data_IF_623476283260
#
_entry.id   IF_623476283260
#
_cell.length_a   1.000
_cell.length_b   1.000
_cell.length_c   1.000
_cell.angle_alpha   90.00
_cell.angle_beta   90.00
_cell.angle_gamma   90.00
#
_symmetry.space_group_name_H-M   'P 1'
#
loop_
_entity.id
_entity.type
_entity.pdbx_description
1 polymer ?
#
# COMPACT_ATOMS: atom_id res chain seq x y z
N UNK A 1 14.50 10.92 -15.43
CA UNK A 1 13.90 9.58 -15.45
C UNK A 1 12.55 9.65 -15.99
N UNK A 2 12.22 8.77 -17.00
CA UNK A 2 11.16 8.72 -17.16
C UNK A 2 10.13 8.34 -16.24
N UNK A 3 8.88 8.76 -15.46
CA UNK A 3 7.68 8.69 -14.89
C UNK A 3 6.81 8.80 -15.70
N UNK A 4 5.92 7.72 -15.56
CA UNK A 4 4.48 6.74 -16.32
C UNK A 4 3.42 6.63 -15.17
N UNK A 5 2.38 7.49 -14.97
CA UNK A 5 1.38 6.90 -14.26
C UNK A 5 0.29 6.48 -15.05
N UNK A 6 0.15 4.84 -14.68
CA UNK A 6 -1.05 3.88 -15.05
C UNK A 6 -1.87 4.09 -14.24
N UNK A 7 -3.09 4.30 -14.81
CA UNK A 7 -4.45 4.81 -13.94
C UNK A 7 -5.76 4.28 -14.15
N UNK A 8 -6.43 3.93 -13.78
CA UNK A 8 -8.25 3.21 -14.43
C UNK A 8 -9.04 3.52 -13.15
N UNK A 9 -10.16 3.94 -13.73
CA UNK A 9 -11.43 4.47 -12.53
C UNK A 9 -12.61 4.07 -13.36
N UNK A 10 -13.55 3.20 -12.84
CA UNK A 10 -14.59 2.78 -12.98
C UNK A 10 -15.55 2.63 -11.59
N UNK A 11 -16.71 2.76 -11.91
CA UNK A 11 -17.90 2.29 -10.44
C UNK A 11 -17.48 3.11 -9.67
N UNK A 12 -16.54 4.17 -9.57
CA UNK A 12 -15.91 4.53 -8.17
C UNK A 12 -14.90 4.32 -7.24
N UNK A 13 -14.33 3.63 -8.44
CA UNK A 13 -13.40 2.77 -7.88
C UNK A 13 -12.10 3.23 -8.58
N UNK A 14 -10.77 3.43 -8.37
CA UNK A 14 -9.69 3.41 -9.03
C UNK A 14 -8.41 2.54 -8.48
N UNK A 15 -7.53 2.60 -9.31
CA UNK A 15 -6.15 1.97 -9.39
C UNK A 15 -5.00 2.54 -9.98
N UNK A 16 -3.83 2.92 -9.66
CA UNK A 16 -2.98 3.61 -9.99
C UNK A 16 -1.40 3.10 -10.18
N UNK A 17 -0.62 3.00 -11.01
CA UNK A 17 0.80 2.25 -10.88
C UNK A 17 1.58 3.46 -10.95
N UNK A 18 2.63 3.86 -10.58
CA UNK A 18 3.70 5.05 -10.65
C UNK A 18 4.58 4.13 -11.05
N UNK A 19 4.95 4.25 -12.67
CA UNK A 19 6.53 3.38 -12.85
C UNK A 19 7.33 4.41 -12.85
N UNK A 20 8.70 4.35 -12.58
CA UNK A 20 10.01 4.94 -12.52
C UNK A 20 10.96 3.94 -13.02
N UNK A 21 11.49 4.81 -14.28
CA UNK A 21 12.85 3.60 -15.37
C UNK A 21 11.83 2.53 -16.09
N UNK A 22 10.54 2.61 -16.01
CA UNK A 22 10.15 1.32 -16.74
C UNK A 22 9.95 0.24 -15.48
N UNK A 23 10.12 0.55 -14.35
CA UNK A 23 9.59 -0.07 -12.91
C UNK A 23 8.77 0.30 -12.33
N UNK A 24 7.18 -0.67 -11.38
CA UNK A 24 6.41 -0.19 -10.64
C UNK A 24 7.04 0.11 -9.20
N UNK A 25 6.93 1.66 -8.82
CA UNK A 25 8.04 1.94 -7.66
C UNK A 25 5.97 2.04 -6.38
N UNK A 26 4.98 2.19 -7.19
CA UNK A 26 4.01 2.58 -6.42
C UNK A 26 2.59 2.14 -6.74
N UNK A 27 2.00 0.87 -5.73
CA UNK A 27 0.85 0.88 -6.25
C UNK A 27 -0.73 0.64 -5.22
N UNK A 28 -1.24 1.29 -5.19
CA UNK A 28 -2.87 1.29 -4.64
C UNK A 28 -4.03 1.67 -5.17
N UNK A 29 -5.15 1.08 -4.73
CA UNK A 29 -6.64 1.03 -4.82
C UNK A 29 -7.69 1.26 -4.19
N UNK A 30 -8.62 1.56 -4.61
CA UNK A 30 -9.47 1.34 -3.64
C UNK A 30 -10.49 2.61 -4.30
N UNK A 31 -11.58 3.11 -3.65
CA UNK A 31 -12.48 4.37 -3.87
C UNK A 31 -11.61 5.53 -4.84
N UNK A 32 -12.24 6.01 -5.58
CA UNK A 32 -11.46 7.32 -6.51
C UNK A 32 -11.16 8.20 -5.66
N UNK A 33 -12.13 8.70 -4.70
CA UNK A 33 -11.72 9.40 -3.91
C UNK A 33 -11.88 8.92 -2.44
N UNK A 34 -11.67 8.33 -1.99
CA UNK A 34 -11.56 7.91 -0.35
C UNK A 34 -12.16 9.22 0.82
N UNK A 35 -13.17 8.79 1.10
CA UNK A 35 -13.60 9.91 2.11
C UNK A 35 -13.03 10.22 3.87
N UNK A 36 -13.23 8.25 4.12
CA UNK A 36 -12.14 8.26 4.96
C UNK A 36 -11.59 9.18 6.11
N UNK A 37 -11.81 9.67 7.26
CA UNK A 37 -10.61 10.43 7.48
C UNK A 37 -9.34 9.63 8.68
N UNK A 38 -9.14 8.52 8.42
CA UNK A 38 -8.19 7.56 8.60
C UNK A 38 -7.11 7.47 7.54
N UNK A 39 -7.27 8.41 6.42
CA UNK A 39 -6.09 8.17 5.44
C UNK A 39 -5.00 9.16 6.14
N UNK A 40 -3.86 8.46 5.44
CA UNK A 40 -2.32 9.38 5.62
C UNK A 40 -1.97 10.94 5.26
N UNK A 41 -2.25 11.59 5.93
CA UNK A 41 -1.98 13.06 5.33
C UNK A 41 -3.49 13.78 5.78
N UNK A 42 -4.21 13.07 5.80
CA UNK A 42 -5.53 13.61 6.30
C UNK A 42 -5.21 14.54 7.47
N UNK A 43 -6.30 15.90 7.60
CA UNK A 43 -6.12 16.55 8.37
C UNK A 43 -8.03 16.64 9.09
N UNK A 44 -7.61 16.49 10.01
CA UNK A 44 -9.79 16.54 11.17
C UNK A 44 -9.59 17.01 12.06
N UNK A 45 -10.34 17.52 12.26
CA UNK A 45 -10.59 17.68 13.90
C UNK A 45 -11.34 16.50 14.68
N UNK A 46 -10.38 15.48 15.62
CA UNK A 46 -10.66 14.56 16.07
C UNK A 46 -11.48 15.03 17.74
N UNK A 47 -11.76 13.47 18.04
CA UNK A 47 -12.40 13.91 19.64
C UNK A 47 -11.43 13.22 20.33
N UNK A 48 -10.74 13.51 21.48
CA UNK A 48 -9.93 12.38 22.46
C UNK A 48 -11.23 12.23 23.37
N UNK A 49 -11.45 10.41 23.36
CA UNK A 49 -12.62 9.46 23.56
C UNK A 49 -11.86 8.91 24.62
N UNK A 50 -10.37 8.49 24.70
CA UNK A 50 -10.07 7.62 25.99
C UNK A 50 -8.96 7.57 25.65
N UNK A 51 -8.48 7.09 27.37
CA UNK A 51 -7.17 6.93 27.41
C UNK A 51 -6.57 5.67 28.67
N UNK A 52 -5.41 4.79 27.70
CA UNK A 52 -5.60 3.12 28.21
C UNK A 52 -3.98 3.25 27.99
N UNK A 53 -2.84 2.81 28.94
CA UNK A 53 -1.40 2.43 28.81
C UNK A 53 -0.71 3.50 28.65
N UNK A 54 -0.90 4.47 28.97
CA UNK A 54 -0.46 6.02 28.33
C UNK A 54 -0.51 5.90 26.74
N UNK A 55 -1.71 5.14 26.38
CA UNK A 55 -1.83 5.53 25.06
C UNK A 55 -2.90 6.47 25.04
N UNK A 56 -3.35 7.37 24.41
CA UNK A 56 -4.59 8.62 23.97
C UNK A 56 -5.24 8.25 22.84
N UNK A 57 -6.46 7.85 22.73
CA UNK A 57 -7.51 7.60 21.87
C UNK A 57 -8.30 8.56 21.19
N UNK A 58 -9.08 8.64 19.83
CA UNK A 58 -9.18 9.78 19.23
C UNK A 58 -10.66 8.76 18.65
N UNK A 59 -11.19 9.93 18.48
CA UNK A 59 -12.88 9.32 17.54
C UNK A 59 -13.00 10.24 16.51
N UNK A 60 -12.37 10.32 15.06
CA UNK A 60 -12.57 10.45 14.07
C UNK A 60 -14.26 11.46 13.45
N UNK A 61 -14.48 12.03 12.66
CA UNK A 61 -15.78 12.50 12.37
C UNK A 61 -16.63 11.40 11.33
N UNK A 62 -15.62 10.15 11.09
CA UNK A 62 -16.07 9.07 10.41
C UNK A 62 -16.21 7.67 11.29
N UNK A 63 -16.16 8.11 12.52
CA UNK A 63 -16.67 7.25 13.93
C UNK A 63 -15.19 6.17 14.11
N UNK A 64 -14.17 6.47 13.02
CA UNK A 64 -13.11 5.42 13.03
C UNK A 64 -12.21 5.76 14.42
N UNK A 65 -11.50 5.04 15.29
CA UNK A 65 -10.69 4.95 16.29
C UNK A 65 -9.70 5.64 15.62
N UNK A 66 -8.86 6.11 16.39
CA UNK A 66 -7.01 6.31 16.35
C UNK A 66 -6.33 6.82 17.30
N UNK A 67 -5.20 6.41 17.57
CA UNK A 67 -4.31 6.74 18.41
C UNK A 67 -3.76 8.24 18.17
N UNK A 68 -3.57 8.62 19.44
CA UNK A 68 -3.16 10.43 19.60
C UNK A 68 -1.28 10.53 19.72
N UNK A 69 -0.42 10.61 18.75
CA UNK A 69 1.00 11.11 19.02
C UNK A 69 0.82 12.46 19.50
N UNK A 70 1.25 12.47 20.83
CA UNK A 70 1.32 13.37 21.58
C UNK A 70 2.62 13.98 21.69
N UNK A 71 3.39 14.96 21.39
CA UNK A 71 4.74 15.61 21.59
C UNK A 71 4.67 16.00 23.19
N UNK A 72 6.06 15.40 23.68
CA UNK A 72 6.51 15.33 24.88
C UNK A 72 6.29 16.69 25.83
N UNK A 73 6.60 18.07 24.97
CA UNK A 73 6.60 19.24 25.13
C UNK A 73 5.06 19.58 25.08
N UNK A 74 3.89 18.67 25.01
CA UNK A 74 2.34 19.13 25.12
C UNK A 74 1.72 18.75 26.13
N UNK A 75 0.96 19.50 27.09
CA UNK A 75 0.10 19.12 27.82
C UNK A 75 -0.85 18.11 27.57
N UNK A 76 -1.52 16.73 28.01
CA UNK A 76 -2.47 15.87 27.52
C UNK A 76 -3.47 16.56 27.28
N UNK A 77 -4.56 16.76 26.59
CA UNK A 77 -5.55 17.92 26.55
C UNK A 77 -6.36 17.10 27.31
N UNK A 78 -7.82 17.18 28.05
CA UNK A 78 -8.71 16.99 28.62
C UNK A 78 -9.76 16.03 27.50
N UNK A 79 -10.00 14.69 28.63
CA UNK A 79 -11.05 13.87 27.55
C UNK A 79 -12.77 14.71 27.08
N UNK A 80 -12.49 14.18 26.22
CA UNK A 80 -13.61 14.87 25.12
C UNK A 80 -12.79 16.67 24.72
N UNK A 81 -12.24 16.91 24.64
CA UNK A 81 -11.38 17.90 23.94
C UNK A 81 -11.13 17.53 22.42
N UNK A 82 -11.69 18.59 21.84
CA UNK A 82 -11.49 18.37 20.16
C UNK A 82 -9.99 18.58 19.82
N UNK A 83 -9.36 18.33 19.05
CA UNK A 83 -8.33 18.27 18.95
C UNK A 83 -7.95 18.46 16.89
N UNK A 84 -7.19 19.55 16.71
CA UNK A 84 -6.66 19.09 14.95
C UNK A 84 -5.75 18.08 15.04
N UNK A 85 -5.46 17.53 14.27
CA UNK A 85 -4.65 15.96 14.17
C UNK A 85 -4.06 16.13 12.61
N UNK A 86 -3.60 15.31 11.88
CA UNK A 86 -2.75 14.76 11.04
C UNK A 86 -2.92 13.24 11.18
N UNK A 87 -3.10 12.21 10.65
CA UNK A 87 -2.88 10.65 9.97
C UNK A 87 -1.47 10.98 9.71
N UNK A 88 -0.86 10.25 10.17
CA UNK A 88 0.85 9.50 9.86
C UNK A 88 0.60 8.23 9.50
N UNK A 89 0.17 7.42 10.20
CA UNK A 89 -0.37 5.64 9.33
C UNK A 89 -2.12 5.84 9.88
N UNK A 90 -2.11 5.01 8.19
CA UNK A 90 -3.17 4.38 8.40
C UNK A 90 -3.78 2.98 9.47
N UNK A 91 -4.55 2.01 9.13
CA UNK A 91 -4.37 1.09 10.16
C UNK A 91 -4.36 -0.15 9.23
N UNK A 92 -3.53 -0.95 10.56
CA UNK A 92 -3.34 -2.38 9.53
C UNK A 92 -3.56 -3.31 11.13
N UNK A 93 -3.92 -4.77 10.59
CA UNK A 93 -3.88 -5.66 11.35
C UNK A 93 -4.93 -5.31 12.49
N UNK A 94 -4.38 -5.75 13.98
CA UNK A 94 -4.80 -5.58 15.17
C UNK A 94 -4.15 -3.61 15.57
N UNK A 95 -3.63 -3.13 14.54
CA UNK A 95 -3.00 -1.47 15.29
C UNK A 95 -4.10 -0.63 14.84
N UNK A 96 -4.63 -0.02 15.07
CA UNK A 96 -5.38 1.24 14.72
C UNK A 96 -4.50 2.36 14.02
N UNK A 97 -5.47 3.52 13.01
CA UNK A 97 -4.21 4.84 12.46
C UNK A 97 -4.14 5.52 14.00
N UNK A 98 -3.07 5.99 13.22
CA UNK A 98 -2.07 7.29 14.04
C UNK A 98 -1.80 8.60 13.23
N UNK A 99 -2.47 9.30 14.59
CA UNK A 99 -2.47 10.93 14.51
C UNK A 99 -1.38 11.57 14.55
N UNK A 100 -0.96 12.31 14.48
CA UNK A 100 -0.03 13.36 14.91
C UNK A 100 -0.62 14.83 15.60
N UNK A 101 -0.61 15.29 16.57
CA UNK A 101 -1.22 16.43 17.46
C UNK A 101 -0.77 17.41 16.98
N UNK A 102 -1.83 18.45 16.14
CA UNK A 102 -0.93 19.76 15.79
C UNK A 102 -1.82 20.92 16.41
N UNK A 103 -3.05 20.88 17.18
CA UNK A 103 -3.32 21.90 18.00
C UNK A 103 -4.77 21.75 18.40
N UNK A 104 -5.25 21.96 20.23
CA UNK A 104 -6.25 22.25 20.15
C UNK A 104 -7.19 23.23 18.81
N UNK A 105 -8.76 22.32 19.17
CA UNK A 105 -9.44 22.59 18.23
C UNK A 105 -11.16 22.76 19.17
N UNK A 106 -11.95 23.40 18.49
CA UNK A 106 -13.21 24.05 18.94
C UNK A 106 -14.12 22.92 17.68
N UNK A 107 -15.63 22.88 18.41
CA UNK A 107 -16.91 22.39 17.87
C UNK A 107 -16.58 20.98 17.70
N UNK A 108 -17.43 20.52 16.53
CA UNK A 108 -17.57 19.07 16.21
C UNK A 108 -16.37 18.20 15.86
N UNK A 109 -16.05 16.84 15.60
CA UNK A 109 -15.21 16.55 14.97
C UNK A 109 -15.65 16.50 13.43
N UNK A 110 -14.93 16.72 12.49
CA UNK A 110 -15.27 17.13 11.28
C UNK A 110 -13.85 16.87 10.41
N UNK A 111 -13.91 16.76 9.10
CA UNK A 111 -12.62 16.56 8.20
C UNK A 111 -12.61 17.95 7.66
N UNK A 112 -11.28 18.18 7.59
CA UNK A 112 -10.50 19.70 7.64
C UNK A 112 -9.81 19.42 5.68
N UNK A 113 -9.23 18.83 5.84
CA UNK A 113 -8.42 18.46 4.36
C UNK A 113 -9.53 17.41 3.65
N UNK A 114 -9.70 18.06 2.18
CA UNK A 114 -10.72 16.95 1.20
C UNK A 114 -10.47 15.95 0.67
N UNK A 115 -11.43 14.94 0.20
CA UNK A 115 -11.22 13.95 -0.43
C UNK A 115 -10.18 14.05 -1.83
N UNK A 116 -8.91 13.73 -1.76
CA UNK A 116 -7.83 13.47 -3.02
C UNK A 116 -8.34 12.55 -3.75
N UNK A 117 -8.17 12.63 -5.11
CA UNK A 117 -8.01 11.37 -5.70
C UNK A 117 -7.18 10.64 -5.53
N UNK A 118 -7.40 9.34 -6.11
CA UNK A 118 -6.09 8.58 -5.80
C UNK A 118 -5.31 8.86 -7.42
N UNK A 119 -5.44 9.00 -8.34
CA UNK A 119 -4.65 9.73 -9.42
C UNK A 119 -3.84 11.22 -8.98
N UNK A 120 -3.93 12.05 -8.26
CA UNK A 120 -3.96 12.85 -7.49
C UNK A 120 -2.41 12.52 -6.69
N UNK A 121 -3.38 11.83 -5.79
CA UNK A 121 -2.47 11.22 -4.72
C UNK A 121 -1.03 10.61 -5.24
N UNK A 122 -1.25 9.98 -6.16
CA UNK A 122 0.00 8.92 -7.24
C UNK A 122 1.30 10.35 -7.90
N UNK A 123 0.52 11.39 -8.11
CA UNK A 123 1.19 12.31 -9.07
C UNK A 123 1.85 13.41 -8.00
N UNK A 124 1.90 13.19 -6.29
CA UNK A 124 2.64 13.78 -5.56
C UNK A 124 4.26 12.87 -5.44
N UNK A 125 4.11 11.97 -5.65
CA UNK A 125 5.11 11.15 -6.12
C UNK A 125 5.89 11.46 -7.47
N UNK A 126 5.38 11.97 -8.46
CA UNK A 126 6.08 11.97 -9.79
C UNK A 126 5.60 13.47 -10.40
N UNK A 127 4.99 14.81 -9.87
CA UNK A 127 4.13 15.47 -10.37
C UNK A 127 4.37 15.70 -12.01
N UNK A 128 5.40 15.51 -12.54
CA UNK A 128 5.44 15.37 -14.18
C UNK A 128 5.63 14.20 -14.69
N UNK A 129 5.15 13.27 -14.25
CA UNK A 129 4.70 11.76 -15.12
C UNK A 129 3.54 12.05 -15.62
N UNK A 130 3.98 11.14 -17.29
CA UNK A 130 3.12 10.73 -18.36
C UNK A 130 1.61 10.21 -17.90
N UNK A 131 0.53 10.86 -18.01
CA UNK A 131 -0.61 9.91 -17.43
C UNK A 131 -0.87 8.88 -18.42
N UNK A 132 -1.38 7.73 -18.44
CA UNK A 132 -1.64 6.52 -19.23
C UNK A 132 -3.42 6.27 -18.45
N UNK A 133 -4.48 6.45 -19.19
CA UNK A 133 -5.68 6.34 -18.74
C UNK A 133 -6.34 5.10 -19.49
N UNK A 134 -7.56 4.33 -18.26
CA UNK A 134 -8.80 3.98 -19.20
C UNK A 134 -7.84 2.62 -19.88
N UNK A 135 -8.55 1.89 -20.47
CA UNK A 135 -8.22 0.39 -21.22
C UNK A 135 -6.11 0.35 -21.22
N UNK A 136 -5.77 1.03 -21.83
CA UNK A 136 -4.47 1.15 -22.26
C UNK A 136 -3.07 0.89 -20.80
N UNK A 137 -3.96 1.27 -19.92
CA UNK A 137 -3.50 1.15 -18.16
C UNK A 137 -3.01 -0.26 -17.90
N UNK A 138 -4.21 -1.28 -18.27
CA UNK A 138 -4.37 -2.29 -17.54
C UNK A 138 -3.73 -3.00 -17.21
N UNK A 139 -2.96 -3.37 -18.46
CA UNK A 139 -1.84 -4.22 -18.28
C UNK A 139 -0.93 -4.12 -17.28
N UNK A 140 -0.73 -3.15 -17.54
CA UNK A 140 0.71 -2.32 -16.27
C UNK A 140 -0.26 -2.42 -14.84
N UNK A 141 -1.26 -1.89 -14.95
CA UNK A 141 -1.83 -2.18 -13.28
C UNK A 141 -2.00 -3.34 -12.53
N UNK A 142 -2.24 -4.37 -13.54
CA UNK A 142 -2.58 -5.59 -13.68
C UNK A 142 -0.92 -5.93 -13.01
N UNK A 143 0.34 -6.16 -13.83
CA UNK A 143 1.33 -6.41 -13.32
C UNK A 143 2.20 -5.50 -12.01
N UNK A 144 1.90 -4.59 -12.02
CA UNK A 144 2.09 -3.92 -10.37
C UNK A 144 1.12 -4.30 -9.75
N UNK A 145 0.29 -4.91 -9.72
CA UNK A 145 -0.98 -5.26 -8.23
C UNK A 145 0.10 -6.60 -8.10
N UNK A 146 0.09 -7.76 -9.31
CA UNK A 146 1.17 -8.93 -8.62
C UNK A 146 2.12 -8.60 -8.16
N UNK A 147 3.01 -8.00 -8.62
CA UNK A 147 4.10 -7.70 -8.15
C UNK A 147 4.02 -7.35 -6.54
N UNK A 148 3.13 -6.18 -6.33
CA UNK A 148 2.59 -5.22 -4.89
C UNK A 148 2.05 -6.75 -4.33
N UNK A 149 1.50 -7.65 -4.63
CA UNK A 149 1.18 -8.56 -3.48
C UNK A 149 1.84 -10.11 -3.54
N UNK A 150 2.91 -9.82 -4.18
CA UNK A 150 4.01 -11.08 -4.57
C UNK A 150 5.36 -10.43 -4.46
N UNK A 151 5.93 -9.27 -3.38
CA UNK A 151 7.40 -8.84 -3.82
C UNK A 151 8.57 -9.68 -3.89
N UNK A 152 8.41 -10.66 -3.77
CA UNK A 152 9.55 -12.15 -4.21
C UNK A 152 9.69 -12.29 -5.85
N UNK A 153 11.01 -12.14 -6.42
CA UNK A 153 10.86 -12.05 -7.58
C UNK A 153 11.95 -12.31 -8.04
N UNK A 154 12.74 -12.30 -9.11
CA UNK A 154 13.77 -11.83 -10.16
C UNK A 154 14.50 -10.79 -9.86
N UNK A 155 15.78 -10.13 -9.63
CA UNK A 155 16.02 -8.81 -9.68
C UNK A 155 16.70 -8.47 -11.24
N UNK A 156 16.19 -7.19 -11.63
CA UNK A 156 17.09 -6.52 -13.04
C UNK A 156 18.89 -6.83 -12.85
N UNK A 157 18.66 -7.23 -13.78
CA UNK A 157 20.57 -7.68 -14.09
C UNK A 157 20.43 -9.13 -13.90
N UNK A 158 19.98 -9.41 -13.09
CA UNK A 158 20.16 -10.80 -12.67
C UNK A 158 19.98 -11.10 -11.17
N UNK A 159 20.20 -12.32 -10.11
CA UNK A 159 19.87 -12.77 -9.33
C UNK A 159 18.33 -12.75 -8.66
N UNK A 160 18.17 -13.24 -7.20
CA UNK A 160 16.87 -12.88 -6.69
C UNK A 160 16.57 -12.74 -5.56
N UNK A 161 15.39 -12.19 -5.32
CA UNK A 161 15.26 -11.50 -3.91
C UNK A 161 13.75 -11.71 -3.85
N UNK A 162 14.13 -12.55 -2.23
CA UNK A 162 13.02 -13.15 -1.62
C UNK A 162 12.61 -12.53 -0.68
N UNK A 163 11.33 -11.32 -0.11
CA UNK A 163 10.61 -10.82 0.37
C UNK A 163 9.56 -11.34 1.57
N UNK A 164 9.64 -11.59 2.73
CA UNK A 164 8.84 -12.40 3.80
C UNK A 164 8.33 -11.60 4.49
N UNK A 165 7.13 -10.74 4.29
CA UNK A 165 7.18 -10.29 5.65
C UNK A 165 6.25 -11.61 6.83
N UNK A 166 6.88 -11.13 8.30
CA UNK A 166 6.14 -12.47 9.38
C UNK A 166 5.59 -11.35 9.88
N UNK A 167 4.72 -12.37 11.38
CA UNK A 167 4.45 -10.92 12.17
C UNK A 167 5.75 -10.13 13.25
N UNK A 168 6.84 -10.09 13.09
CA UNK A 168 7.93 -9.08 13.82
C UNK A 168 7.94 -8.58 13.06
N UNK A 169 8.48 -8.75 11.75
CA UNK A 169 9.71 -8.11 10.71
C UNK A 169 9.43 -8.70 9.69
N UNK A 170 10.28 -8.02 8.26
CA UNK A 170 10.13 -8.38 7.18
C UNK A 170 11.32 -9.34 6.74
N UNK A 171 11.64 -10.35 6.46
CA UNK A 171 12.84 -11.15 5.89
C UNK A 171 13.00 -10.90 4.64
N UNK A 172 14.20 -10.60 3.94
CA UNK A 172 14.75 -10.54 2.85
C UNK A 172 16.01 -10.99 2.51
N UNK A 173 16.04 -12.01 1.63
CA UNK A 173 17.18 -12.75 1.30
C UNK A 173 17.58 -12.23 -0.01
N UNK A 174 18.88 -12.52 -0.67
CA UNK A 174 19.41 -12.19 -1.79
C UNK A 174 20.07 -13.56 -2.42
N UNK A 175 19.54 -13.90 -3.40
CA UNK A 175 20.67 -14.77 -4.03
C UNK A 175 21.03 -14.08 -5.28
N UNK A 176 22.61 -14.36 -5.82
CA UNK A 176 23.23 -13.93 -6.54
C UNK A 176 22.87 -14.52 -8.14
N UNK A 177 22.34 -16.03 -8.16
CA UNK A 177 21.85 -16.49 -8.94
C UNK A 177 23.93 -17.01 -9.90
N UNK A 178 23.30 -16.84 -10.88
CA UNK A 178 24.10 -17.74 -12.45
C UNK A 178 24.91 -16.19 -12.37
N UNK A 179 26.46 -15.75 -12.54
CA UNK A 179 26.43 -14.44 -13.62
C UNK A 179 26.49 -14.46 -14.65
N UNK A 180 25.77 -13.23 -14.81
CA UNK A 180 25.61 -13.10 -17.09
C UNK A 180 27.44 -13.51 -17.64
N UNK A 181 27.91 -12.99 -17.22
CA UNK A 181 29.59 -13.17 -17.84
C UNK A 181 30.55 -14.16 -16.94
N UNK A 182 31.25 -15.02 -17.52
CA UNK A 182 32.55 -15.92 -16.77
C UNK A 182 33.82 -14.66 -16.72
N UNK A 183 33.67 -13.53 -16.92
CA UNK A 183 34.49 -12.97 -16.96
C UNK A 183 34.95 -11.83 -15.50
N UNK A 184 33.85 -12.36 -14.79
CA UNK A 184 33.86 -11.26 -13.46
C UNK A 184 33.73 -12.42 -12.34
N UNK A 185 34.46 -11.88 -10.61
CA UNK A 185 34.99 -12.62 -10.19
C UNK A 185 33.89 -12.91 -9.00
N UNK A 186 33.46 -13.85 -8.60
CA UNK A 186 32.53 -14.38 -7.80
C UNK A 186 32.19 -13.51 -6.80
N UNK A 187 33.45 -12.80 -5.74
CA UNK A 187 33.30 -11.85 -4.96
C UNK A 187 32.32 -10.45 -5.54
N UNK A 188 32.88 -10.07 -6.85
CA UNK A 188 32.70 -8.88 -7.32
C UNK A 188 31.27 -9.09 -7.61
N UNK A 189 30.82 -10.39 -8.36
CA UNK A 189 29.53 -10.70 -8.95
C UNK A 189 28.45 -10.15 -8.00
N UNK A 190 28.76 -10.84 -6.29
CA UNK A 190 27.94 -10.60 -5.28
C UNK A 190 28.00 -9.71 -4.82
N UNK A 191 28.94 -8.67 -4.93
CA UNK A 191 29.15 -7.20 -4.57
C UNK A 191 27.50 -6.41 -5.37
N UNK A 192 28.43 -6.36 -6.65
CA UNK A 192 26.90 -5.75 -7.40
C UNK A 192 25.72 -6.40 -6.81
N UNK A 193 25.26 -8.10 -6.98
CA UNK A 193 24.02 -8.75 -6.53
C UNK A 193 23.57 -7.50 -4.91
N UNK A 194 24.42 -7.76 -4.13
CA UNK A 194 23.57 -6.97 -3.19
C UNK A 194 23.27 -5.48 -3.07
N UNK A 195 24.30 -4.40 -4.04
CA UNK A 195 24.21 -3.39 -4.70
C UNK A 195 22.35 -3.02 -4.73
N UNK A 196 22.03 -3.80 -5.98
CA UNK A 196 20.95 -4.02 -6.43
C UNK A 196 19.93 -4.34 -5.97
N UNK A 197 20.32 -5.22 -5.15
CA UNK A 197 19.15 -5.84 -4.02
C UNK A 197 18.62 -4.75 -2.83
N UNK A 198 19.83 -3.58 -2.45
CA UNK A 198 19.37 -2.90 -1.80
C UNK A 198 18.23 -2.06 -2.44
N UNK A 199 17.99 -1.47 -3.76
CA UNK A 199 17.34 -0.36 -4.40
C UNK A 199 16.41 -1.46 -4.85
N UNK A 200 16.59 -2.47 -5.09
CA UNK A 200 15.00 -3.78 -5.07
C UNK A 200 14.17 -3.48 -3.76
N UNK A 201 14.94 -3.86 -2.78
CA UNK A 201 14.44 -4.13 -1.18
C UNK A 201 13.33 -2.82 -1.52
N UNK A 202 14.11 -1.44 -1.68
CA UNK A 202 13.68 -0.17 -1.41
C UNK A 202 12.24 0.31 -2.27
N UNK A 203 12.23 -0.28 -3.48
CA UNK A 203 11.46 -0.31 -4.13
C UNK A 203 9.86 -0.96 -4.09
N UNK A 204 10.14 -2.18 -3.75
CA UNK A 204 9.45 -3.06 -3.57
C UNK A 204 8.38 -3.21 -2.14
N UNK A 205 9.28 -2.60 -1.03
CA UNK A 205 8.85 -2.13 0.21
C UNK A 205 8.11 -0.95 -0.10
N UNK A 206 8.17 0.07 -1.07
CA UNK A 206 7.11 0.74 -1.11
C UNK A 206 6.26 0.69 -2.00
N UNK A 207 6.22 -0.73 -3.02
CA UNK A 207 5.50 -0.86 -3.79
C UNK A 207 4.24 -1.61 -3.34
N UNK A 208 4.59 -2.06 -2.38
CA UNK A 208 3.91 -3.37 -1.63
C UNK A 208 2.94 -2.69 -0.43
N UNK A 209 4.07 -1.47 -0.13
CA UNK A 209 3.83 -0.21 1.05
C UNK A 209 4.20 -1.12 2.48
N UNK A 210 5.10 -2.19 2.30
CA UNK A 210 5.31 -2.99 3.58
C UNK A 210 6.33 -1.82 4.47
N UNK A 211 6.77 -1.75 6.18
CA UNK A 211 6.80 -1.39 6.73
C UNK A 211 7.35 -1.68 7.79
N UNK A 212 8.17 -1.44 9.31
CA UNK A 212 8.36 -2.27 10.49
C UNK A 212 9.87 -2.34 10.04
N UNK A 213 9.97 -3.29 11.25
CA UNK A 213 11.94 -3.33 10.76
C UNK A 213 11.97 -4.62 9.65
N UNK A 214 12.76 -4.06 9.13
CA UNK A 214 13.74 -5.11 7.70
C UNK A 214 14.83 -5.57 8.15
N UNK A 215 15.25 -6.50 8.15
CA UNK A 215 16.41 -7.38 7.78
C UNK A 215 16.75 -8.07 6.68
N UNK A 216 17.72 -7.80 6.20
CA UNK A 216 18.09 -7.93 4.53
C UNK A 216 19.22 -8.94 5.10
N UNK A 217 19.70 -10.07 4.41
CA UNK A 217 20.50 -11.50 4.51
C UNK A 217 21.13 -10.78 3.45
N UNK A 218 22.20 -10.61 3.34
CA UNK A 218 23.31 -9.78 2.16
C UNK A 218 24.03 -11.37 1.56
N UNK A 219 24.71 -11.28 0.76
CA UNK A 219 25.14 -12.51 -0.06
C UNK A 219 26.67 -11.78 0.72
N UNK A 220 27.87 -13.18 1.80
CA UNK A 220 28.82 -12.71 2.51
C UNK A 220 28.44 -12.32 3.73
N UNK A 221 29.65 -12.11 4.54
CA UNK A 221 29.56 -11.80 5.44
C UNK A 221 30.32 -10.53 5.77
N UNK A 222 31.17 -9.87 5.00
CA UNK A 222 32.41 -8.83 4.96
C UNK A 222 31.89 -7.65 4.27
N UNK A 223 30.67 -6.93 4.76
CA UNK A 223 30.38 -5.70 4.10
C UNK A 223 31.15 -4.01 4.84
N UNK A 224 31.68 -3.46 3.86
CA UNK A 224 31.58 -2.53 4.78
C UNK A 224 30.32 -1.37 4.95
N UNK A 225 30.21 -0.63 6.37
CA UNK A 225 29.77 -0.26 6.91
C UNK A 225 28.60 0.61 6.21
N UNK A 226 29.95 1.97 5.60
CA UNK A 226 29.38 2.80 5.30
C UNK A 226 29.13 3.13 3.74
N UNK A 227 29.48 2.00 3.22
CA UNK A 227 29.06 1.89 1.78
C UNK A 227 27.50 1.36 2.01
N UNK A 228 26.91 0.63 2.45
CA UNK A 228 26.24 -0.31 2.89
C UNK A 228 24.61 1.15 3.16
N UNK A 229 25.37 1.49 4.11
CA UNK A 229 24.56 3.18 4.81
C UNK A 229 24.03 3.56 3.46
N UNK A 230 25.14 4.47 3.02
CA UNK A 230 25.27 5.26 1.75
C UNK A 230 24.13 4.92 0.47
N UNK A 231 24.35 3.79 0.31
CA UNK A 231 23.19 2.92 -0.76
C UNK A 231 22.23 2.76 -0.46
N UNK A 232 21.77 2.26 0.96
CA UNK A 232 20.45 2.25 1.84
C UNK A 232 20.01 3.52 1.61
N UNK A 233 20.52 4.79 1.93
CA UNK A 233 20.06 5.99 2.15
C UNK A 233 19.95 6.07 0.51
N UNK A 234 20.63 6.35 -0.33
CA UNK A 234 20.13 6.71 -1.64
C UNK A 234 19.34 5.81 -2.03
N UNK A 235 19.07 4.37 -1.89
CA UNK A 235 17.94 3.52 -2.35
C UNK A 235 16.16 4.27 -1.73
N UNK A 236 16.53 4.96 -0.66
CA UNK A 236 15.32 5.44 -0.10
C UNK A 236 14.59 6.99 -0.49
N UNK A 237 15.99 7.55 -0.92
CA UNK A 237 16.14 8.88 -1.60
C UNK A 237 14.93 10.00 -0.32
N UNK A 238 13.81 10.04 -0.68
CA UNK A 238 13.02 11.17 0.41
C UNK A 238 12.68 10.54 1.87
N UNK A 239 12.58 9.46 1.27
CA UNK A 239 12.07 7.94 2.98
C UNK A 239 13.24 8.16 3.92
N UNK A 240 14.53 8.74 3.42
CA UNK A 240 15.35 8.86 4.58
C UNK A 240 15.52 9.23 5.48
N UNK A 241 14.80 10.24 5.29
CA UNK A 241 14.88 11.28 6.90
C UNK A 241 14.36 10.53 8.06
N UNK A 242 13.22 9.27 7.67
CA UNK A 242 12.48 8.81 8.47
C UNK A 242 12.82 7.44 8.83
N UNK A 243 14.15 6.78 7.70
CA UNK A 243 15.07 5.52 8.49
C UNK A 243 15.42 5.84 9.40
N UNK A 244 15.28 4.35 10.51
CA UNK A 244 16.32 4.09 11.69
C UNK A 244 17.15 3.12 10.84
N UNK A 245 18.34 3.39 10.64
CA UNK A 245 19.81 2.69 9.78
C UNK A 245 20.59 1.57 10.79
N UNK A 246 20.90 0.53 11.41
CA UNK A 246 21.69 0.05 11.81
C UNK A 246 22.83 -0.60 11.24
N UNK A 247 23.79 -0.56 11.87
CA UNK A 247 25.25 -0.72 11.58
C UNK A 247 24.90 -2.25 10.65
N UNK A 248 25.70 -2.36 9.97
CA UNK A 248 25.52 -3.98 9.26
C UNK A 248 26.07 -4.60 10.23
N UNK A 249 25.47 -6.21 10.53
CA UNK A 249 25.65 -6.98 11.51
C UNK A 249 27.09 -7.89 11.71
N UNK A 250 27.77 -8.40 12.40
CA UNK A 250 29.38 -9.26 12.09
C UNK A 250 28.20 -11.04 11.67
N UNK A 251 26.86 -10.44 11.38
CA UNK A 251 26.74 -11.87 10.60
C UNK A 251 26.34 -11.59 8.99
N UNK A 252 26.22 -10.18 8.92
CA UNK A 252 26.04 -10.06 6.87
C UNK A 252 25.15 -9.25 6.88
N UNK A 253 23.98 -8.97 7.92
CA UNK A 253 22.47 -8.51 7.91
C UNK A 253 22.86 -7.30 7.81
N UNK A 254 21.90 -6.27 6.95
CA UNK A 254 21.70 -4.85 6.93
C UNK A 254 19.84 -4.86 7.69
N UNK A 255 19.62 -4.12 8.58
CA UNK A 255 18.43 -4.20 9.58
C UNK A 255 18.03 -2.39 9.50
N UNK A 256 17.05 -1.78 9.38
CA UNK A 256 16.28 -0.59 9.09
C UNK A 256 15.15 -0.99 9.99
N UNK A 257 14.60 0.15 10.70
CA UNK A 257 13.08 0.67 10.24
C UNK A 257 12.60 1.16 9.02
N UNK A 258 11.59 0.88 8.68
CA UNK A 258 11.01 1.64 7.83
C UNK A 258 9.98 2.25 8.62
N UNK A 259 9.58 3.65 8.64
CA UNK A 259 8.06 4.15 8.69
C UNK A 259 6.99 3.40 8.73
N UNK A 260 6.00 3.25 9.21
CA UNK A 260 4.69 2.77 8.60
C UNK A 260 3.78 4.09 8.01
N UNK A 261 3.67 4.07 7.21
CA UNK A 261 1.99 5.43 6.81
C UNK A 261 0.74 4.40 5.95
N UNK A 262 0.78 4.42 4.85
CA UNK A 262 -0.26 3.78 4.60
C UNK A 262 -0.62 2.40 4.61
N UNK A 263 -1.73 1.44 5.01
CA UNK A 263 -1.84 0.09 4.97
C UNK A 263 -1.08 -0.61 3.82
N UNK A 264 -0.76 -1.87 4.21
CA UNK A 264 0.09 -2.98 3.47
C UNK A 264 -0.84 -2.96 2.41
N UNK A 265 -0.74 -3.73 1.19
CA UNK A 265 -1.33 -3.89 0.07
C UNK A 265 -2.41 -5.52 0.65
N UNK A 266 -1.31 -6.10 0.88
CA UNK A 266 -2.13 -7.29 1.52
C UNK A 266 -3.22 -7.19 2.71
N UNK A 267 -2.37 -6.33 3.12
CA UNK A 267 -3.30 -6.56 4.41
C UNK A 267 -5.46 -5.91 3.95
N UNK A 268 -4.90 -5.04 2.69
CA UNK A 268 -5.94 -4.67 2.13
C UNK A 268 -6.93 -5.17 1.38
N UNK A 269 -6.10 -6.25 1.04
CA UNK A 269 -6.86 -7.41 0.16
C UNK A 269 -7.09 -8.25 0.78
N UNK A 270 -6.64 -9.35 1.91
CA UNK A 270 -6.85 -10.02 2.52
C UNK A 270 -6.79 -10.25 4.22
N UNK A 271 -7.80 -11.11 5.15
CA UNK A 271 -7.82 -10.94 6.06
C UNK A 271 -6.66 -11.66 6.73
N UNK A 272 -6.82 -11.77 8.10
CA UNK A 272 -5.64 -12.68 8.40
C UNK A 272 -5.69 -13.85 8.38
N UNK A 273 -6.68 -14.80 8.03
CA UNK A 273 -6.61 -16.22 7.54
C UNK A 273 -6.35 -15.92 6.28
N UNK A 274 -5.81 -15.62 5.75
CA UNK A 274 -6.02 -15.47 4.67
C UNK A 274 -6.74 -15.70 2.79
N UNK A 275 -7.87 -15.01 3.68
CA UNK A 275 -8.93 -14.98 2.55
C UNK A 275 -9.26 -13.81 1.90
N UNK A 276 -9.62 -13.54 0.76
CA UNK A 276 -10.14 -12.66 0.79
C UNK A 276 -10.74 -11.53 0.77
N UNK A 277 -11.10 -10.35 1.06
CA UNK A 277 -12.04 -9.38 1.77
C UNK A 277 -12.98 -9.14 0.80
N UNK A 278 -13.97 -9.06 1.71
CA UNK A 278 -15.31 -8.91 0.65
C UNK A 278 -15.18 -7.10 -0.38
N UNK A 279 -14.76 -6.47 -0.12
CA UNK A 279 -14.62 -5.34 -0.06
C UNK A 279 -13.71 -5.44 -1.75
N UNK A 280 -12.72 -6.45 -1.20
CA UNK A 280 -11.50 -6.07 -2.11
C UNK A 280 -12.30 -7.40 -3.42
N UNK A 281 -12.73 -8.66 -2.75
CA UNK A 281 -13.64 -9.16 -3.93
C UNK A 281 -15.02 -8.60 -4.57
N UNK A 282 -15.42 -7.81 -4.04
CA UNK A 282 -16.88 -6.95 -4.62
C UNK A 282 -15.96 -6.36 -6.14
N UNK A 283 -14.20 -5.78 -5.72
CA UNK A 283 -13.70 -4.69 -6.64
C UNK A 283 -13.23 -5.36 -8.12
N UNK A 284 -12.66 -6.51 -7.89
CA UNK A 284 -12.56 -7.87 -8.70
C UNK A 284 -13.68 -8.34 -9.42
N UNK A 285 -14.46 -8.47 -8.82
CA UNK A 285 -15.94 -8.95 -9.31
C UNK A 285 -16.14 -7.24 -10.58
N UNK A 286 -16.56 -6.52 -10.15
CA UNK A 286 -16.52 -5.15 -11.11
C UNK A 286 -15.69 -4.89 -11.97
N UNK A 287 -14.72 -5.53 -11.74
CA UNK A 287 -13.36 -5.55 -12.81
C UNK A 287 -13.72 -6.84 -13.93
N UNK A 288 -14.04 -7.91 -13.54
CA UNK A 288 -14.55 -9.16 -14.27
C UNK A 288 -15.78 -8.54 -15.13
N UNK A 289 -16.55 -7.71 -14.45
CA UNK A 289 -18.09 -7.46 -15.25
C UNK A 289 -17.52 -6.42 -16.52
N UNK A 290 -16.68 -5.44 -15.73
CA UNK A 290 -16.40 -4.68 -16.96
C UNK A 290 -15.97 -5.19 -17.94
N UNK A 291 -14.63 -6.15 -18.00
CA UNK A 291 -13.88 -6.77 -19.58
C UNK A 291 -15.10 -7.41 -19.57
N UNK A 292 -15.93 -8.28 -19.31
CA UNK A 292 -17.41 -8.69 -20.00
C UNK A 292 -18.57 -7.97 -20.78
N UNK A 293 -18.64 -6.78 -19.63
CA UNK A 293 -19.18 -6.12 -20.85
C UNK A 293 -18.86 -5.16 -22.11
N UNK A 294 -17.48 -5.39 -22.30
CA UNK A 294 -17.03 -5.00 -23.39
C UNK A 294 -17.12 -6.05 -24.48
N UNK A 295 -17.71 -7.11 -23.96
CA UNK A 295 -17.42 -7.86 -25.45
C UNK A 295 -18.77 -8.39 -25.48
N UNK A 296 -19.68 -8.16 -24.61
CA UNK A 296 -20.83 -8.54 -24.69
C UNK A 296 -22.17 -7.10 -25.02
N UNK A 297 -22.70 -7.19 -26.39
CA UNK A 297 -23.22 -6.53 -26.62
C UNK A 297 -25.16 -5.92 -26.05
N UNK A 298 -24.76 -5.37 -24.68
CA UNK A 298 -25.76 -5.02 -24.15
C UNK A 298 -26.57 -5.86 -23.30
N UNK A 299 -26.34 -7.43 -23.14
CA UNK A 299 -26.49 -8.13 -22.01
C UNK A 299 -26.87 -8.41 -20.99
N UNK A 300 -27.48 -8.65 -19.80
CA UNK A 300 -27.25 -9.08 -18.53
C UNK A 300 -26.51 -10.03 -18.31
N UNK A 301 -25.18 -8.65 -17.30
CA UNK A 301 -24.13 -9.03 -16.38
C UNK A 301 -24.92 -9.91 -15.24
N UNK A 302 -24.53 -11.31 -14.90
CA UNK A 302 -24.72 -12.04 -13.47
C UNK A 302 -23.52 -11.91 -12.61
N UNK A 303 -23.82 -11.40 -11.58
CA UNK A 303 -22.97 -11.60 -10.87
C UNK A 303 -23.16 -12.78 -9.97
N UNK A 304 -22.23 -13.74 -9.43
CA UNK A 304 -22.81 -14.56 -8.92
C UNK A 304 -21.77 -14.95 -7.90
N UNK A 305 -21.98 -14.60 -5.83
CA UNK A 305 -20.76 -14.11 -4.90
C UNK A 305 -21.68 -14.66 -3.62
N UNK A 306 -21.19 -14.68 -2.77
CA UNK A 306 -21.51 -15.25 -1.29
C UNK A 306 -22.25 -13.61 -0.50
N UNK A 307 -23.02 -13.36 -0.24
CA UNK A 307 -24.44 -12.44 0.68
C UNK A 307 -23.62 -11.31 0.61
N UNK A 308 -22.29 -11.37 1.61
CA UNK A 308 -21.72 -9.96 2.08
C UNK A 308 -20.97 -9.39 1.12
N UNK A 309 -20.61 -9.91 0.01
CA UNK A 309 -19.71 -9.51 -1.29
C UNK A 309 -20.73 -9.02 -1.99
N UNK A 310 -21.98 -9.51 -2.32
CA UNK A 310 -23.25 -8.61 -3.18
C UNK A 310 -23.24 -7.54 -2.33
N UNK A 311 -23.49 -6.87 -1.39
CA UNK A 311 -24.08 -6.07 -0.67
C UNK A 311 -22.28 -5.15 -0.61
N UNK A 312 -21.34 -5.52 -0.36
CA UNK A 312 -20.15 -4.45 -1.30
C UNK A 312 -20.30 -3.93 -2.14
N UNK A 313 -20.77 -5.20 -3.25
CA UNK A 313 -20.98 -4.66 -4.82
C UNK A 313 -22.16 -3.48 -4.62
N UNK A 314 -23.47 -3.65 -4.82
CA UNK A 314 -24.38 -3.00 -4.38
C UNK A 314 -23.98 -1.53 -3.93
N UNK A 315 -23.06 -1.17 -2.61
CA UNK A 315 -23.04 -0.01 -2.09
C UNK A 315 -21.62 0.68 -3.43
N UNK A 316 -20.63 0.33 -3.80
CA UNK A 316 -19.88 0.76 -4.85
C UNK A 316 -20.85 1.11 -6.06
N UNK A 317 -22.32 0.13 -6.55
CA UNK A 317 -22.96 0.46 -7.43
C UNK A 317 -24.20 1.86 -7.20
N UNK A 318 -23.86 2.10 -6.18
CA UNK A 318 -24.97 3.30 -5.44
C UNK A 318 -24.43 4.63 -5.82
N UNK A 319 -25.32 4.95 -6.35
CA UNK A 319 -25.18 6.10 -7.28
C UNK A 319 -23.94 6.12 -8.52
N UNK A 320 -23.65 5.11 -8.68
CA UNK A 320 -22.16 5.00 -9.69
C UNK A 320 -22.84 5.50 -11.25
N UNK A 321 -22.64 6.06 -11.83
CA UNK A 321 -23.13 6.19 -13.32
C UNK A 321 -22.25 6.07 -14.32
N UNK A 322 -21.93 4.83 -14.18
CA UNK A 322 -21.14 3.69 -14.86
C UNK A 322 -22.51 3.30 -16.02
N UNK A 323 -22.03 2.97 -17.12
CA UNK A 323 -23.19 2.50 -17.97
C UNK A 323 -23.31 0.88 -17.62
N UNK A 324 -22.64 0.08 -17.23
CA UNK A 324 -22.71 -0.79 -16.94
C UNK A 324 -23.62 -1.31 -15.56
N UNK A 325 -23.52 -0.13 -14.91
CA UNK A 325 -24.61 -0.78 -13.30
C UNK A 325 -26.31 -0.97 -13.98
N UNK A 326 -26.31 -0.42 -15.11
CA UNK A 326 -27.93 -0.93 -15.00
C UNK A 326 -27.86 -2.57 -15.69
N UNK A 327 -26.97 -3.12 -16.20
CA UNK A 327 -26.44 -4.27 -16.54
C UNK A 327 -26.33 -5.38 -15.84
N UNK A 328 -25.92 -5.14 -14.19
CA UNK A 328 -25.44 -6.21 -13.23
C UNK A 328 -26.47 -6.75 -12.38
N UNK A 329 -26.77 -7.60 -12.70
CA UNK A 329 -27.83 -8.36 -11.98
C UNK A 329 -26.84 -9.13 -11.03
N UNK A 330 -27.64 -10.32 -10.15
CA UNK A 330 -26.69 -11.01 -9.00
C UNK A 330 -27.42 -11.85 -8.44
N UNK A 331 -26.74 -12.83 -8.10
CA UNK A 331 -27.09 -14.49 -7.77
C UNK A 331 -26.69 -14.71 -6.72
N UNK A 332 -27.24 -15.19 -5.41
CA UNK A 332 -26.22 -15.40 -4.21
C UNK A 332 -26.25 -17.06 -4.36
N UNK A 333 -24.78 -17.15 -3.80
CA UNK A 333 -23.94 -18.57 -3.57
C UNK A 333 -23.40 -18.19 -2.12
N UNK A 334 -23.75 -18.77 -1.23
CA UNK A 334 -23.30 -18.61 0.34
C UNK A 334 -22.62 -19.72 0.43
N UNK A 335 -22.57 -20.76 -0.71
CA UNK A 335 -21.81 -22.33 -1.01
C UNK A 335 -20.23 -22.33 -1.30
N UNK A 336 -20.29 -20.97 -2.20
CA UNK A 336 -18.71 -20.49 -2.48
C UNK A 336 -18.43 -19.84 -1.96
N UNK A 337 -16.33 -20.34 -1.90
CA UNK A 337 -15.95 -19.45 -1.44
C UNK A 337 -15.51 -18.10 -2.45
N UNK A 338 -14.84 -17.27 -1.56
CA UNK A 338 -14.64 -15.85 -1.99
C UNK A 338 -13.63 -15.73 -3.13
N UNK A 339 -13.25 -16.94 -3.25
CA UNK A 339 -12.14 -17.18 -4.43
C UNK A 339 -13.13 -18.18 -5.87
N UNK A 340 -14.30 -18.37 -5.76
CA UNK A 340 -14.78 -19.13 -5.89
C UNK A 340 -16.06 -18.06 -7.35
N UNK A 341 -15.88 -16.67 -7.37
CA UNK A 341 -16.95 -16.20 -7.76
C UNK A 341 -16.89 -16.05 -9.35
N UNK A 342 -17.81 -15.69 -9.55
CA UNK A 342 -18.28 -15.62 -11.36
C UNK A 342 -18.80 -14.49 -11.96
N UNK A 343 -19.19 -14.34 -13.19
CA UNK A 343 -19.42 -13.00 -13.94
C UNK A 343 -19.85 -13.86 -14.91
#
# INVERSE_FOLDING_TARGET
MSAVLYYHSRFGIARAALYLNGQPHYYDEGLESDPSCARVGVRSVARLSGRAGGVNFLTLADDTEAVLDLPQNVKTPPLGAAVEVEIIAEARRDKRARANFIKLAEGETRRITPPVSLKAAMLRHAPDARVVEGDEAVDNLDAAEAEALSPSGPMPGGGYLSIEPTRALIACDVDAGVADTMAVSPKHWARQCNERAIFEVARRLRLSNLAGLVVVDLIGRRHDPEIIRGLTQTAFGDETARLIIAQVTKFGTLEFIRPWGGAPLRDKAYDEAGRLRPDRAARLLLRKAAEAGCHDGGRLLTVKAPSVVIDAVRDYLKGSLDPLTARIGFERDDTAPAAGMIV
#
